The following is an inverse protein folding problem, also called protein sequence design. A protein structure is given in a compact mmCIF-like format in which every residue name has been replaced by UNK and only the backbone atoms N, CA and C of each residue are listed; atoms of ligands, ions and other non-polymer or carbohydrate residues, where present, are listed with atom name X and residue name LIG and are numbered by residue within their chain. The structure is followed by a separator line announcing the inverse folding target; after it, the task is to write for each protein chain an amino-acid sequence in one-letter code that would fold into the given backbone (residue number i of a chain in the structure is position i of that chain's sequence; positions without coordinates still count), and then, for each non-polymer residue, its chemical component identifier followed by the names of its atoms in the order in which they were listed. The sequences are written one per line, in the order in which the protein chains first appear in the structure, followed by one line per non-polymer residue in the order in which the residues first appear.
data_IF_566933782049
#
_entry.id   IF_566933782049
#
_cell.length_a   1.000
_cell.length_b   1.000
_cell.length_c   1.000
_cell.angle_alpha   90.00
_cell.angle_beta   90.00
_cell.angle_gamma   90.00
#
_symmetry.space_group_name_H-M   'P 1'
#
loop_
_entity.id
_entity.type
_entity.pdbx_description
1 polymer ?
#
# COMPACT_ATOMS: atom_id res chain seq x y z
N UNK A 1 23.95 50.98 -4.65
CA UNK A 1 23.48 49.99 -5.79
C UNK A 1 22.62 48.87 -4.20
N UNK A 2 21.60 48.64 -4.16
CA UNK A 2 21.34 47.68 -3.51
C UNK A 2 20.93 46.34 -4.32
N UNK A 3 22.13 45.34 -4.11
CA UNK A 3 21.75 44.21 -4.47
C UNK A 3 20.50 43.80 -4.56
N UNK A 4 19.65 43.57 -5.70
CA UNK A 4 18.38 42.87 -5.72
C UNK A 4 18.28 41.48 -5.67
N UNK A 5 17.24 40.52 -4.74
CA UNK A 5 17.22 39.25 -5.28
C UNK A 5 17.50 38.77 -6.76
N UNK A 6 16.86 39.70 -7.40
CA UNK A 6 16.89 39.38 -9.02
C UNK A 6 18.16 39.64 -9.42
N UNK A 7 18.86 40.16 -8.92
CA UNK A 7 20.24 39.81 -10.17
C UNK A 7 21.20 38.79 -9.93
N UNK A 8 20.57 38.05 -9.14
CA UNK A 8 21.26 36.33 -8.66
C UNK A 8 20.89 35.50 -9.81
N UNK A 9 22.34 35.07 -9.74
CA UNK A 9 22.64 33.39 -10.88
C UNK A 9 21.32 32.48 -10.47
N UNK A 10 20.80 32.01 -11.64
CA UNK A 10 19.60 30.83 -11.08
C UNK A 10 20.21 29.82 -10.27
N UNK A 11 21.15 29.42 -10.50
CA UNK A 11 21.91 28.68 -9.45
C UNK A 11 21.83 28.43 -7.93
N UNK A 12 21.90 30.29 -7.82
CA UNK A 12 22.34 30.81 -6.30
C UNK A 12 20.80 30.87 -6.05
N UNK A 13 19.96 31.11 -6.50
CA UNK A 13 18.55 31.48 -6.51
C UNK A 13 18.10 30.10 -6.28
N UNK A 14 18.18 28.97 -6.97
CA UNK A 14 17.88 27.94 -6.50
C UNK A 14 18.26 27.20 -5.18
N UNK A 15 19.86 27.28 -4.86
CA UNK A 15 20.55 26.85 -3.72
C UNK A 15 19.59 27.44 -2.11
N UNK A 16 19.59 29.03 -2.66
CA UNK A 16 18.44 29.70 -1.61
C UNK A 16 17.55 29.19 -1.34
N UNK A 17 15.91 28.62 -2.66
CA UNK A 17 15.56 28.10 -2.20
C UNK A 17 15.22 26.97 -1.48
N UNK A 18 16.36 26.16 -1.90
CA UNK A 18 16.48 25.05 -0.96
C UNK A 18 16.32 25.22 0.57
N UNK A 19 16.62 26.11 1.02
CA UNK A 19 16.90 26.61 2.46
C UNK A 19 15.02 27.00 2.71
N UNK A 20 14.48 27.13 1.88
CA UNK A 20 12.40 27.73 1.49
C UNK A 20 11.69 26.97 2.03
N UNK A 21 10.73 27.19 3.37
CA UNK A 21 9.66 26.09 3.18
C UNK A 21 8.79 26.17 2.13
N UNK A 22 8.17 25.32 2.04
CA UNK A 22 7.61 25.07 0.69
C UNK A 22 5.82 26.29 0.64
N UNK A 23 5.62 27.09 1.66
CA UNK A 23 4.90 28.15 2.24
C UNK A 23 5.56 29.34 1.36
N UNK A 24 6.46 28.99 1.76
CA UNK A 24 7.45 30.42 1.41
C UNK A 24 8.21 30.23 -0.11
N UNK A 25 8.26 29.29 -0.73
CA UNK A 25 8.46 28.72 -2.14
C UNK A 25 6.96 29.31 -2.74
N UNK A 26 5.81 28.79 -1.89
CA UNK A 26 4.65 29.57 -2.27
C UNK A 26 4.85 30.98 -2.64
N UNK A 27 4.89 31.33 -1.68
CA UNK A 27 4.45 33.19 -1.63
C UNK A 27 5.75 33.86 -2.60
N UNK A 28 7.30 33.03 -2.51
CA UNK A 28 8.15 33.88 -3.59
C UNK A 28 7.65 33.37 -5.22
N UNK A 29 6.52 32.74 -5.38
CA UNK A 29 6.02 32.14 -6.96
C UNK A 29 5.17 33.88 -7.28
N UNK A 30 4.79 34.42 -6.30
CA UNK A 30 4.00 35.17 -6.29
C UNK A 30 4.36 36.76 -6.56
N UNK A 31 5.71 37.00 -6.42
CA UNK A 31 7.03 38.05 -5.83
C UNK A 31 6.72 38.99 -7.26
N UNK A 32 7.68 37.82 -8.55
CA UNK A 32 8.25 38.19 -9.50
C UNK A 32 7.66 37.09 -10.20
N UNK A 33 7.90 37.41 -11.99
CA UNK A 33 7.96 36.40 -13.04
C UNK A 33 9.10 35.46 -12.98
N UNK A 34 10.35 36.26 -12.39
CA UNK A 34 11.96 35.16 -12.69
C UNK A 34 11.90 34.08 -11.98
N UNK A 35 11.41 33.94 -10.31
CA UNK A 35 11.21 33.12 -8.98
C UNK A 35 10.24 32.67 -9.51
N UNK A 36 8.85 32.82 -10.31
CA UNK A 36 7.77 32.09 -10.77
C UNK A 36 8.16 30.98 -11.81
N UNK A 37 9.28 31.19 -12.62
CA UNK A 37 9.28 30.35 -13.73
C UNK A 37 10.77 29.11 -13.43
N UNK A 38 11.54 29.98 -12.33
CA UNK A 38 12.65 28.97 -11.51
C UNK A 38 11.48 28.18 -11.00
N UNK A 39 10.93 28.76 -9.80
CA UNK A 39 10.69 27.99 -8.62
C UNK A 39 9.57 26.64 -9.76
N UNK A 40 8.69 27.10 -10.75
CA UNK A 40 7.59 25.98 -11.45
C UNK A 40 8.57 25.05 -12.27
N UNK A 41 10.00 24.89 -12.82
CA UNK A 41 10.63 24.71 -13.47
C UNK A 41 11.55 23.52 -12.33
N UNK A 42 11.73 23.74 -11.09
CA UNK A 42 12.47 23.12 -10.41
C UNK A 42 11.58 22.29 -9.68
N UNK A 43 11.28 20.82 -10.06
CA UNK A 43 10.41 19.44 -9.61
C UNK A 43 11.10 19.30 -8.13
N UNK A 44 11.98 19.37 -8.03
CA UNK A 44 12.87 19.23 -7.49
C UNK A 44 13.32 19.88 -5.44
N UNK A 45 12.45 21.06 -5.62
CA UNK A 45 12.69 22.04 -4.61
C UNK A 45 11.57 21.61 -4.06
N UNK A 46 11.47 22.00 -2.78
CA UNK A 46 10.60 21.69 -0.80
C UNK A 46 10.56 19.96 -1.13
N UNK A 47 11.47 18.88 -1.33
CA UNK A 47 11.87 17.87 -1.07
C UNK A 47 12.15 17.58 0.45
N UNK A 48 12.65 18.46 0.79
CA UNK A 48 13.49 18.79 2.37
C UNK A 48 12.48 18.95 3.17
N UNK A 49 10.80 19.51 2.45
CA UNK A 49 9.48 19.76 3.43
C UNK A 49 8.71 18.23 3.04
N UNK A 50 8.67 17.73 4.03
CA UNK A 50 8.02 15.91 3.69
C UNK A 50 6.70 16.67 3.84
N UNK A 51 6.09 16.21 2.43
CA UNK A 51 4.30 16.93 2.46
C UNK A 51 3.81 15.22 2.33
N UNK A 52 3.15 15.14 3.22
CA UNK A 52 2.02 13.75 3.03
C UNK A 52 1.59 13.68 1.60
N UNK A 53 1.63 12.29 1.45
CA UNK A 53 1.99 11.84 0.41
C UNK A 53 1.77 12.40 -1.25
N UNK A 54 2.37 13.52 -1.07
CA UNK A 54 2.78 14.02 -2.71
C UNK A 54 4.32 14.03 -2.57
N UNK A 55 4.91 13.63 -2.03
CA UNK A 55 6.53 13.33 -1.74
C UNK A 55 6.66 12.14 -2.98
N UNK A 56 7.25 12.92 -4.01
CA UNK A 56 8.00 12.33 -5.17
C UNK A 56 9.00 11.91 -4.62
N UNK A 57 9.61 11.13 -3.48
CA UNK A 57 11.39 11.03 -3.02
C UNK A 57 11.05 9.93 -3.55
N UNK A 58 10.48 8.92 -2.68
CA UNK A 58 10.71 7.21 -3.14
C UNK A 58 10.23 6.51 -4.47
N UNK A 59 10.86 6.17 -5.11
CA UNK A 59 10.80 5.24 -6.56
C UNK A 59 9.63 5.03 -6.95
N UNK A 60 9.34 4.15 -5.84
CA UNK A 60 7.50 3.38 -5.63
C UNK A 60 6.32 4.03 -5.54
N UNK A 61 6.66 5.49 -5.17
CA UNK A 61 5.59 6.53 -5.17
C UNK A 61 5.96 7.15 -6.74
N UNK A 62 6.78 7.17 -7.41
CA UNK A 62 6.83 7.68 -8.61
C UNK A 62 6.11 6.60 -9.46
N UNK A 63 6.82 5.54 -9.35
CA UNK A 63 5.82 4.13 -10.04
C UNK A 63 4.37 4.36 -10.36
N UNK A 64 3.78 4.53 -9.22
CA UNK A 64 2.83 4.64 -8.94
C UNK A 64 1.60 6.27 -10.16
N UNK A 65 2.71 6.62 -9.72
CA UNK A 65 2.22 8.46 -10.44
C UNK A 65 2.24 8.40 -11.95
N UNK A 66 1.58 9.12 -12.62
CA UNK A 66 1.80 8.88 -14.10
C UNK A 66 2.99 10.37 -14.57
N UNK A 67 2.69 11.52 -13.79
CA UNK A 67 3.63 12.49 -13.58
C UNK A 67 4.06 12.92 -12.83
N UNK A 68 4.73 13.47 -12.60
CA UNK A 68 5.57 14.42 -11.44
C UNK A 68 4.63 15.62 -10.99
N UNK A 69 4.40 15.54 -9.83
CA UNK A 69 3.69 17.67 -9.85
C UNK A 69 4.33 18.43 -9.49
N UNK A 70 4.22 19.29 -9.92
CA UNK A 70 4.61 20.59 -9.70
C UNK A 70 4.72 21.23 -8.07
N UNK A 71 5.57 22.48 -7.32
CA UNK A 71 5.52 22.33 -6.40
C UNK A 71 3.99 22.99 -5.35
N UNK A 72 3.40 23.90 -6.57
CA UNK A 72 1.88 24.21 -6.02
C UNK A 72 0.98 23.00 -6.18
N UNK A 73 1.07 22.46 -6.88
CA UNK A 73 -0.06 20.97 -6.91
C UNK A 73 0.74 19.68 -5.91
N UNK A 74 1.90 19.87 -5.22
CA UNK A 74 2.28 18.89 -4.44
C UNK A 74 1.41 19.84 -2.77
N UNK A 75 1.35 20.86 -2.31
CA UNK A 75 1.05 21.61 -1.99
C UNK A 75 -0.61 21.63 -1.37
N UNK A 76 -1.46 22.24 -2.49
CA UNK A 76 -2.57 22.17 -2.30
C UNK A 76 -3.34 20.58 -2.29
N UNK A 77 -3.13 19.67 -2.73
CA UNK A 77 -3.07 18.29 -3.09
C UNK A 77 -2.60 17.78 -1.72
N UNK A 78 -1.57 17.98 -1.37
CA UNK A 78 -1.24 17.27 0.50
C UNK A 78 -2.02 17.95 1.38
N UNK A 79 -2.56 19.20 0.96
CA UNK A 79 -3.56 20.18 1.67
C UNK A 79 -5.54 19.54 1.76
N UNK A 80 -5.16 19.31 0.68
CA UNK A 80 -6.64 18.15 0.31
C UNK A 80 -6.81 17.09 1.22
N UNK A 81 -5.96 16.40 1.11
CA UNK A 81 -6.01 14.98 1.57
C UNK A 81 -5.87 15.24 3.24
N UNK A 82 -5.27 16.12 4.25
CA UNK A 82 -5.02 16.78 5.11
C UNK A 82 -6.25 17.28 5.83
N UNK A 83 -6.80 18.05 5.00
CA UNK A 83 -8.31 18.57 5.50
C UNK A 83 -10.04 17.72 4.85
N UNK A 84 -9.65 16.73 4.46
CA UNK A 84 -10.30 15.68 3.78
C UNK A 84 -11.29 16.44 2.53
N UNK A 85 -11.18 17.25 1.69
CA UNK A 85 -10.98 17.86 0.52
C UNK A 85 -11.35 16.77 -0.79
N UNK A 86 -12.15 15.97 -1.15
CA UNK A 86 -12.07 15.68 -2.28
C UNK A 86 -13.56 15.44 -3.07
N UNK A 87 -13.48 14.30 -4.08
CA UNK A 87 -14.59 14.20 -5.06
C UNK A 87 -14.20 12.53 -4.67
N UNK A 88 -15.86 11.69 -4.77
CA UNK A 88 -15.25 10.65 -4.27
C UNK A 88 -16.59 9.68 -5.90
N UNK A 89 -16.60 8.88 -5.79
CA UNK A 89 -17.09 7.68 -7.03
C UNK A 89 -17.15 6.48 -6.83
N UNK A 90 -17.92 5.89 -6.38
CA UNK A 90 -18.28 4.51 -5.82
C UNK A 90 -18.31 3.61 -7.70
N UNK A 91 -17.60 3.12 -7.54
CA UNK A 91 -17.27 2.15 -8.92
C UNK A 91 -17.53 0.71 -8.43
N UNK A 92 -18.34 0.00 -9.96
CA UNK A 92 -18.65 -1.48 -9.26
C UNK A 92 -19.05 -1.73 -8.52
N UNK A 93 -20.76 -2.11 -8.27
CA UNK A 93 -21.44 -2.47 -7.17
C UNK A 93 -21.73 -4.34 -7.33
N UNK A 94 -20.62 -5.20 -6.27
CA UNK A 94 -20.49 -6.51 -6.72
C UNK A 94 -21.41 -7.41 -6.00
N UNK A 95 -21.33 -8.30 -5.76
CA UNK A 95 -21.53 -9.66 -4.99
C UNK A 95 -20.24 -9.89 -4.09
N UNK A 96 -20.96 -10.18 -2.79
CA UNK A 96 -20.12 -10.33 -1.75
C UNK A 96 -18.86 -11.03 -1.60
N UNK A 97 -17.46 -10.34 -2.26
CA UNK A 97 -16.31 -11.40 -2.09
C UNK A 97 -15.05 -10.26 -1.33
N UNK A 98 -13.90 -10.68 -1.22
CA UNK A 98 -12.86 -10.18 -0.55
C UNK A 98 -12.07 -9.74 -1.63
N UNK A 99 -12.30 -8.42 -1.97
CA UNK A 99 -11.12 -7.80 -3.19
C UNK A 99 -9.98 -7.06 -3.01
N UNK A 100 -8.72 -7.56 -3.62
CA UNK A 100 -7.37 -6.97 -3.33
C UNK A 100 -7.53 -6.56 -4.92
N UNK A 101 -6.33 -5.40 -4.28
CA UNK A 101 -6.21 -4.44 -5.57
C UNK A 101 -4.72 -3.82 -5.88
N UNK A 102 -4.13 -3.59 -7.26
CA UNK A 102 -3.11 -3.26 -6.98
C UNK A 102 -2.69 -2.69 -8.46
N UNK A 103 -1.85 -1.45 -7.37
CA UNK A 103 -1.90 0.15 -8.09
C UNK A 103 -0.50 -0.12 -8.81
N UNK A 104 -0.46 0.36 -10.48
CA UNK A 104 0.63 0.35 -11.45
C UNK A 104 0.12 1.81 -11.57
N UNK A 105 1.25 2.33 -12.32
CA UNK A 105 1.53 3.73 -13.23
C UNK A 105 -0.08 3.79 -14.21
N UNK A 106 -0.10 2.65 -14.96
CA UNK A 106 -1.03 2.83 -16.54
C UNK A 106 -2.74 1.95 -16.29
N UNK A 107 -2.21 1.01 -15.16
CA UNK A 107 -3.30 0.50 -14.77
C UNK A 107 -3.90 0.35 -13.36
N UNK A 108 -5.29 0.12 -12.79
CA UNK A 108 -5.63 -0.54 -11.39
C UNK A 108 -6.26 -1.96 -11.53
N UNK A 109 -5.56 -2.75 -11.10
CA UNK A 109 -5.72 -4.50 -11.18
C UNK A 109 -6.59 -4.33 -10.23
N UNK A 110 -7.90 -4.98 -10.39
CA UNK A 110 -9.03 -5.99 -9.04
C UNK A 110 -9.05 -7.19 -9.31
N UNK A 111 -9.50 -8.01 -8.01
CA UNK A 111 -9.48 -9.07 -7.88
C UNK A 111 -10.98 -9.22 -8.05
N UNK A 112 -11.92 -9.59 -8.89
CA UNK A 112 -13.34 -9.71 -8.10
C UNK A 112 -13.78 -11.64 -8.36
N UNK A 113 -14.05 -12.16 -6.99
CA UNK A 113 -13.89 -13.35 -7.16
C UNK A 113 -12.90 -13.96 -7.67
N UNK A 114 -13.34 -14.78 -8.97
CA UNK A 114 -12.62 -15.83 -9.90
C UNK A 114 -11.93 -15.20 -11.30
N UNK A 115 -11.83 -13.25 -10.73
CA UNK A 115 -11.38 -12.61 -12.48
C UNK A 115 -10.49 -11.78 -12.02
N UNK A 116 -9.67 -11.53 -12.52
CA UNK A 116 -8.66 -10.45 -12.15
C UNK A 116 -9.01 -9.53 -13.68
N UNK A 117 -9.50 -8.14 -13.47
CA UNK A 117 -9.66 -6.94 -14.19
C UNK A 117 -8.25 -5.77 -14.42
N UNK A 118 -8.19 -4.93 -15.53
CA UNK A 118 -7.38 -4.36 -15.72
C UNK A 118 -8.04 -2.74 -15.74
N UNK A 119 -8.83 -2.16 -15.15
CA UNK A 119 -9.07 -0.76 -14.82
C UNK A 119 -7.77 0.11 -15.81
N UNK A 120 -7.93 1.21 -16.61
CA UNK A 120 -7.39 2.13 -17.46
C UNK A 120 -6.91 3.10 -16.74
N UNK A 121 -5.86 3.89 -16.94
CA UNK A 121 -5.64 4.84 -16.09
C UNK A 121 -4.62 5.53 -17.04
N UNK A 122 -5.57 6.19 -18.44
CA UNK A 122 -4.90 7.04 -19.32
C UNK A 122 -4.46 8.83 -18.13
N UNK A 123 -3.17 8.95 -18.59
CA UNK A 123 -2.71 10.62 -17.67
C UNK A 123 -2.83 10.35 -16.30
N UNK A 124 -3.14 9.20 -15.83
CA UNK A 124 -3.69 8.80 -14.13
C UNK A 124 -4.88 8.93 -13.58
N UNK A 125 -5.68 9.49 -14.55
CA UNK A 125 -6.91 9.24 -14.35
C UNK A 125 -7.84 8.07 -14.61
N UNK A 126 -8.41 7.15 -13.81
CA UNK A 126 -8.94 6.04 -13.78
C UNK A 126 -9.94 6.00 -14.81
N UNK A 127 -9.77 5.55 -15.73
CA UNK A 127 -11.17 5.18 -16.89
C UNK A 127 -11.81 4.00 -16.15
N UNK A 128 -13.18 4.47 -15.89
CA UNK A 128 -13.80 3.10 -15.18
C UNK A 128 -14.74 2.33 -16.42
N UNK A 129 -14.97 2.98 -17.72
CA UNK A 129 -15.19 1.97 -18.42
C UNK A 129 -14.70 1.38 -18.81
N UNK A 130 -13.28 1.74 -19.51
CA UNK A 130 -12.16 1.11 -20.05
C UNK A 130 -11.89 0.33 -19.28
N UNK A 131 -12.17 -1.33 -19.36
CA UNK A 131 -11.83 -2.46 -18.33
C UNK A 131 -11.58 -3.46 -19.49
N UNK A 132 -10.13 -3.69 -19.48
CA UNK A 132 -9.69 -4.94 -19.99
C UNK A 132 -9.84 -6.13 -19.11
N UNK A 133 -9.78 -7.23 -19.83
CA UNK A 133 -9.85 -8.71 -18.53
C UNK A 133 -8.76 -8.82 -18.06
N UNK A 134 -7.62 -9.14 -17.87
CA UNK A 134 -6.72 -9.66 -17.14
C UNK A 134 -6.36 -10.91 -17.34
N UNK A 135 -7.06 -11.80 -16.19
CA UNK A 135 -6.73 -13.03 -16.59
C UNK A 135 -7.91 -13.73 -15.22
N UNK A 136 -8.43 -15.06 -15.96
CA UNK A 136 -9.60 -15.91 -15.09
C UNK A 136 -9.49 -17.64 -14.33
N UNK A 137 -9.60 -17.68 -13.15
CA UNK A 137 -9.39 -18.86 -12.91
C UNK A 137 -10.98 -19.46 -13.00
N UNK A 138 -11.12 -20.83 -13.62
CA UNK A 138 -12.57 -21.07 -13.96
C UNK A 138 -13.10 -21.94 -12.10
N UNK A 139 -13.99 -21.01 -11.35
CA UNK A 139 -14.96 -21.64 -10.40
C UNK A 139 -13.82 -21.78 -9.15
N UNK A 140 -12.90 -20.86 -9.09
CA UNK A 140 -12.13 -20.57 -8.00
C UNK A 140 -11.82 -18.98 -7.71
N UNK A 141 -12.01 -18.72 -6.71
CA UNK A 141 -11.82 -17.58 -6.27
C UNK A 141 -10.31 -17.48 -6.07
N UNK A 142 -9.61 -16.13 -6.37
CA UNK A 142 -8.22 -15.28 -5.75
C UNK A 142 -7.97 -15.08 -4.50
N UNK A 143 -7.80 -15.47 -3.70
CA UNK A 143 -7.32 -15.59 -1.80
C UNK A 143 -6.32 -13.66 -2.23
N UNK A 144 -5.34 -13.79 -2.36
CA UNK A 144 -4.85 -12.49 -2.58
C UNK A 144 -3.98 -12.45 -3.89
N UNK A 145 -3.48 -11.11 -4.80
CA UNK A 145 -2.40 -11.33 -5.43
C UNK A 145 -1.49 -10.22 -5.36
N UNK A 146 -0.25 -10.29 -6.22
CA UNK A 146 0.80 -8.96 -6.33
C UNK A 146 0.97 -8.98 -7.95
N UNK A 147 1.46 -8.04 -8.16
CA UNK A 147 2.15 -7.59 -9.61
C UNK A 147 3.60 -7.52 -9.24
N UNK A 148 4.76 -8.25 -9.50
CA UNK A 148 6.12 -7.80 -9.74
C UNK A 148 6.52 -8.40 -11.19
N UNK A 149 7.46 -7.68 -11.46
CA UNK A 149 8.37 -7.97 -12.84
C UNK A 149 7.16 -8.45 -14.12
N UNK A 150 6.16 -7.79 -13.99
CA UNK A 150 5.10 -7.86 -15.04
C UNK A 150 4.17 -9.27 -15.23
N UNK A 151 4.04 -9.51 -14.01
CA UNK A 151 3.67 -10.52 -13.39
C UNK A 151 2.54 -10.90 -12.53
N UNK A 152 1.69 -11.38 -12.74
CA UNK A 152 0.54 -11.76 -11.59
C UNK A 152 0.62 -12.91 -11.14
N UNK A 153 1.05 -12.70 -9.59
CA UNK A 153 1.11 -14.38 -9.01
C UNK A 153 0.04 -13.89 -8.02
N UNK A 154 -0.79 -15.05 -7.74
CA UNK A 154 -2.22 -15.40 -6.96
C UNK A 154 -2.09 -16.79 -6.20
N UNK A 155 -2.55 -16.07 -4.78
CA UNK A 155 -2.98 -17.89 -4.05
C UNK A 155 -4.36 -18.07 -4.19
N UNK A 156 -4.92 -19.44 -4.31
CA UNK A 156 -6.03 -19.32 -5.03
C UNK A 156 -6.79 -20.30 -3.62
N UNK A 157 -8.59 -20.25 -3.46
CA UNK A 157 -8.94 -20.61 -2.46
C UNK A 157 -8.61 -22.19 -2.31
N UNK A 158 -8.15 -23.08 -3.46
CA UNK A 158 -8.36 -24.02 -3.56
C UNK A 158 -6.87 -24.96 -3.07
N UNK A 159 -6.10 -24.26 -2.93
CA UNK A 159 -4.55 -24.36 -2.20
C UNK A 159 -3.36 -24.31 -3.49
N UNK A 160 -4.12 -23.58 -4.55
CA UNK A 160 -3.42 -23.95 -5.62
C UNK A 160 -2.90 -22.29 -5.94
N UNK A 161 -1.70 -22.14 -6.69
CA UNK A 161 -0.99 -21.16 -6.96
C UNK A 161 -0.71 -20.52 -8.20
N UNK A 162 -1.32 -19.18 -9.32
CA UNK A 162 -1.40 -19.47 -10.53
C UNK A 162 -0.63 -17.88 -10.41
N UNK A 163 0.10 -18.21 -11.69
CA UNK A 163 1.21 -17.17 -12.03
C UNK A 163 0.63 -16.66 -13.50
N UNK A 164 0.67 -15.61 -13.91
CA UNK A 164 0.14 -15.10 -15.49
C UNK A 164 0.97 -14.07 -15.63
N UNK A 165 1.20 -14.15 -16.96
CA UNK A 165 2.26 -13.21 -17.88
C UNK A 165 1.86 -12.94 -19.51
N UNK A 166 1.74 -11.51 -19.64
CA UNK A 166 0.79 -11.65 -20.31
C UNK A 166 1.56 -11.79 -21.72
N UNK A 167 3.23 -12.13 -21.82
CA UNK A 167 3.67 -12.47 -23.21
C UNK A 167 4.29 -14.02 -23.02
N UNK A 168 3.92 -14.53 -21.65
CA UNK A 168 4.70 -15.98 -21.89
C UNK A 168 3.22 -17.08 -21.42
N UNK A 169 3.53 -18.73 -21.20
CA UNK A 169 2.51 -19.19 -21.04
C UNK A 169 2.38 -18.65 -19.17
N UNK A 170 1.24 -18.91 -18.74
CA UNK A 170 0.63 -18.75 -17.46
C UNK A 170 1.31 -20.53 -16.83
N UNK A 171 1.48 -20.26 -15.64
CA UNK A 171 1.59 -21.07 -14.90
C UNK A 171 0.44 -21.71 -13.89
N UNK A 172 -0.17 -22.73 -13.65
CA UNK A 172 -0.72 -22.98 -12.44
C UNK A 172 -0.10 -24.06 -11.68
N UNK A 173 0.15 -23.77 -11.07
CA UNK A 173 1.05 -24.92 -9.52
C UNK A 173 -0.09 -25.30 -8.99
N UNK A 174 -0.74 -26.60 -9.40
CA UNK A 174 -1.63 -27.06 -8.48
C UNK A 174 -0.98 -28.25 -7.34
N UNK A 175 -2.35 -28.41 -6.21
CA UNK A 175 -2.17 -29.07 -5.46
C UNK A 175 -1.02 -28.60 -4.04
N UNK A 176 -0.94 -27.06 -4.44
CA UNK A 176 0.15 -26.69 -3.64
C UNK A 176 0.25 -26.70 -2.21
N UNK A 177 -0.76 -26.21 -1.57
CA UNK A 177 -1.33 -25.91 -0.08
C UNK A 177 -2.45 -27.56 -0.05
N UNK A 178 -2.77 -27.51 1.06
CA UNK A 178 -4.02 -28.30 1.77
C UNK A 178 -5.30 -27.62 1.75
N UNK A 179 -5.13 -26.68 1.90
CA UNK A 179 -6.55 -25.43 2.32
C UNK A 179 -5.78 -23.88 1.41
N UNK A 180 -6.63 -22.66 1.19
CA UNK A 180 -6.80 -21.62 0.97
C UNK A 180 -5.25 -21.12 0.77
N UNK A 181 -4.56 -20.49 0.01
CA UNK A 181 -3.24 -19.50 -0.17
C UNK A 181 -3.82 -18.47 0.10
N UNK A 182 -3.43 -17.62 1.46
CA UNK A 182 -3.89 -16.48 1.95
C UNK A 182 -3.38 -15.21 0.97
N UNK A 183 -1.72 -15.70 1.03
CA UNK A 183 -0.93 -14.90 0.66
C UNK A 183 0.43 -15.26 -0.35
N UNK A 184 0.73 -14.71 -1.19
CA UNK A 184 1.92 -14.99 -2.16
C UNK A 184 2.71 -13.97 -2.33
N UNK A 185 4.14 -14.00 -2.41
CA UNK A 185 5.03 -13.33 -2.85
C UNK A 185 5.79 -13.51 -3.90
N UNK A 186 6.45 -12.88 -4.54
CA UNK A 186 7.78 -12.74 -5.66
C UNK A 186 8.86 -11.90 -5.45
N UNK A 187 10.18 -12.94 -5.49
CA UNK A 187 11.13 -12.12 -5.87
C UNK A 187 11.97 -13.16 -6.73
N UNK A 188 12.74 -11.86 -7.67
CA UNK A 188 13.28 -12.89 -8.95
C UNK A 188 12.47 -13.62 -9.27
N UNK A 189 12.89 -15.08 -9.28
CA UNK A 189 12.44 -16.70 -10.05
C UNK A 189 12.06 -17.33 -8.70
N UNK A 190 11.68 -16.84 -7.58
CA UNK A 190 11.27 -17.76 -5.93
C UNK A 190 10.01 -16.77 -5.84
N UNK A 191 9.00 -18.13 -5.82
CA UNK A 191 7.89 -17.67 -4.60
C UNK A 191 7.71 -18.38 -3.54
N UNK A 192 7.30 -17.37 -2.71
CA UNK A 192 6.90 -17.82 -1.35
C UNK A 192 5.50 -17.72 -0.83
N UNK A 193 5.03 -18.59 -0.46
CA UNK A 193 3.35 -19.31 -0.20
C UNK A 193 3.01 -19.43 1.09
N UNK A 194 1.97 -18.43 1.60
CA UNK A 194 1.82 -19.18 3.21
C UNK A 194 0.26 -19.39 3.18
N UNK A 195 -0.29 -20.62 3.55
CA UNK A 195 -1.64 -20.95 3.62
C UNK A 195 -2.09 -20.84 4.78
N UNK A 196 -3.20 -21.04 5.05
CA UNK A 196 -4.29 -21.90 6.17
C UNK A 196 -3.78 -23.17 6.35
N UNK A 197 -3.58 -24.15 5.95
CA UNK A 197 -2.62 -25.17 5.76
C UNK A 197 -1.80 -24.99 7.11
N UNK A 198 -0.80 -23.86 7.76
CA UNK A 198 -0.04 -23.96 9.01
C UNK A 198 0.99 -24.06 8.43
N UNK A 199 1.31 -24.14 6.60
CA UNK A 199 3.17 -23.84 6.00
C UNK A 199 2.92 -22.69 5.48
N UNK A 200 4.03 -22.68 5.25
CA UNK A 200 4.84 -21.92 4.64
C UNK A 200 5.58 -22.87 3.08
N UNK A 201 5.35 -22.44 1.98
CA UNK A 201 6.30 -22.94 0.76
C UNK A 201 6.91 -22.09 -0.35
N UNK A 202 8.38 -22.53 -0.61
CA UNK A 202 9.00 -21.78 -1.64
C UNK A 202 8.89 -23.00 -2.84
N UNK A 203 9.24 -21.99 -3.55
CA UNK A 203 9.13 -22.64 -4.95
C UNK A 203 9.81 -21.84 -6.14
N UNK A 204 10.48 -22.25 -6.74
CA UNK A 204 11.62 -21.82 -8.05
C UNK A 204 10.95 -21.74 -9.09
N UNK A 205 10.84 -21.00 -9.90
CA UNK A 205 10.32 -20.66 -11.57
C UNK A 205 11.67 -21.17 -12.19
N UNK A 206 11.87 -22.01 -12.51
CA UNK A 206 12.86 -22.71 -13.53
C UNK A 206 12.81 -23.26 -14.87
N UNK A 207 13.20 -22.44 -16.15
CA UNK A 207 13.15 -22.96 -17.48
C UNK A 207 11.03 -23.03 -17.82
N UNK A 208 10.34 -22.52 -17.58
CA UNK A 208 8.86 -22.45 -17.97
C UNK A 208 8.50 -24.19 -17.20
N UNK A 209 9.35 -24.67 -16.51
CA UNK A 209 8.76 -26.05 -16.13
C UNK A 209 8.07 -25.95 -14.90
N UNK A 210 6.80 -26.27 -14.81
CA UNK A 210 6.31 -26.27 -13.47
C UNK A 210 6.84 -27.72 -12.69
N UNK A 211 7.54 -26.98 -11.58
CA UNK A 211 7.87 -27.81 -10.35
C UNK A 211 6.93 -28.09 -9.81
N UNK A 212 6.30 -28.91 -10.03
CA UNK A 212 5.03 -29.32 -8.43
C UNK A 212 5.47 -29.44 -7.56
N UNK A 213 7.00 -29.40 -6.88
CA UNK A 213 7.76 -29.91 -5.85
C UNK A 213 8.12 -28.45 -5.52
N UNK A 214 8.12 -28.18 -3.92
CA UNK A 214 8.65 -27.11 -3.57
C UNK A 214 9.57 -27.04 -3.02
N UNK A 215 10.47 -25.99 -3.15
CA UNK A 215 11.86 -26.14 -2.51
C UNK A 215 12.01 -26.50 -1.33
N UNK A 216 11.26 -26.07 -0.46
CA UNK A 216 11.67 -25.85 1.01
C UNK A 216 9.76 -25.70 1.20
N UNK A 217 9.74 -26.48 2.70
CA UNK A 217 8.01 -26.49 3.41
C UNK A 217 8.60 -26.42 4.86
N UNK A 218 7.78 -25.26 5.49
CA UNK A 218 8.29 -25.07 6.58
C UNK A 218 6.67 -25.03 7.35
N UNK A 219 6.88 -25.95 8.53
CA UNK A 219 5.59 -25.81 9.46
C UNK A 219 5.34 -24.65 10.26
N UNK A 220 4.70 -24.08 10.27
CA UNK A 220 4.70 -22.76 11.44
C UNK A 220 3.80 -23.29 12.68
N UNK A 221 2.71 -24.02 12.57
CA UNK A 221 2.01 -24.59 13.44
C UNK A 221 0.80 -23.78 13.85
N UNK A 222 0.78 -22.60 12.75
CA UNK A 222 -0.53 -21.90 12.87
C UNK A 222 -0.73 -21.19 11.41
N UNK A 223 -1.82 -20.91 11.49
CA UNK A 223 -2.39 -20.15 9.98
C UNK A 223 -1.32 -19.12 9.58
N UNK A 224 -1.17 -19.09 8.07
CA UNK A 224 -0.02 -18.03 8.12
C UNK A 224 -1.41 -16.96 6.88
N UNK A 225 -1.30 -16.01 7.51
CA UNK A 225 -2.13 -14.64 6.86
C UNK A 225 -1.63 -14.05 5.92
N UNK A 226 -0.06 -13.66 5.91
CA UNK A 226 0.61 -12.57 5.34
C UNK A 226 2.34 -13.11 5.19
N UNK A 227 2.63 -13.28 3.94
CA UNK A 227 4.40 -13.37 3.63
C UNK A 227 4.55 -12.09 2.83
N UNK A 228 6.02 -11.63 3.08
CA UNK A 228 6.37 -10.96 2.14
C UNK A 228 8.03 -10.89 2.12
N UNK A 229 8.41 -10.91 0.95
CA UNK A 229 10.38 -11.29 0.65
C UNK A 229 10.86 -9.39 1.00
N UNK A 230 11.59 -9.46 1.76
CA UNK A 230 12.70 -8.47 1.67
C UNK A 230 13.22 -8.20 0.48
N UNK A 231 13.34 -6.84 0.60
CA UNK A 231 14.13 -6.54 -0.84
C UNK A 231 15.75 -6.81 -1.51
N UNK A 232 15.69 -7.69 -2.25
CA UNK A 232 16.63 -8.75 -2.16
C UNK A 232 16.82 -10.25 -2.09
N UNK A 233 15.80 -10.98 -1.39
CA UNK A 233 15.89 -12.31 -1.34
C UNK A 233 16.02 -12.73 -0.26
N UNK A 234 17.27 -12.12 0.23
CA UNK A 234 17.86 -13.05 1.21
C UNK A 234 16.88 -13.47 2.18
N UNK A 235 15.93 -12.22 2.97
CA UNK A 235 14.97 -12.36 4.09
C UNK A 235 13.31 -12.59 3.82
N UNK A 236 12.62 -13.33 3.73
CA UNK A 236 11.21 -13.34 3.59
C UNK A 236 10.39 -12.68 5.39
N UNK A 237 9.60 -12.60 5.47
CA UNK A 237 8.87 -12.45 6.83
C UNK A 237 7.67 -13.55 6.39
N UNK A 238 7.03 -14.12 7.72
CA UNK A 238 5.56 -14.28 7.87
C UNK A 238 4.76 -14.19 9.25
N UNK A 239 3.55 -13.31 8.42
CA UNK A 239 2.71 -13.45 9.50
C UNK A 239 1.85 -14.26 9.62
N UNK A 240 1.39 -14.80 11.08
CA UNK A 240 0.85 -15.74 11.44
C UNK A 240 -0.95 -15.39 12.32
N UNK A 241 -1.15 -16.16 12.78
CA UNK A 241 -2.61 -16.06 13.69
C UNK A 241 -2.11 -15.74 14.85
N UNK A 242 -0.87 -16.03 15.36
CA UNK A 242 -0.59 -15.08 16.58
C UNK A 242 -1.32 -16.09 17.91
N UNK A 243 -1.59 -17.27 17.47
CA UNK A 243 -2.52 -18.19 18.18
C UNK A 243 -1.19 -18.93 19.43
N UNK A 244 -0.35 -19.48 18.26
CA UNK A 244 0.16 -20.70 19.00
C UNK A 244 2.10 -19.94 19.16
N UNK A 245 2.51 -19.27 18.43
CA UNK A 245 3.65 -18.41 18.43
C UNK A 245 3.66 -16.74 18.38
N UNK A 246 4.24 -16.02 18.44
CA UNK A 246 4.81 -14.82 18.41
C UNK A 246 4.23 -14.88 16.70
N UNK A 247 2.99 -13.82 16.18
CA UNK A 247 2.73 -13.88 14.96
C UNK A 247 3.58 -13.21 13.39
N UNK A 248 4.62 -12.58 14.23
CA UNK A 248 6.16 -12.63 13.01
C UNK A 248 7.35 -13.32 13.33
N UNK A 249 7.44 -13.85 11.96
CA UNK A 249 8.54 -14.70 12.30
C UNK A 249 9.26 -14.40 11.16
N UNK A 250 10.40 -14.04 10.78
CA UNK A 250 11.38 -13.97 10.00
C UNK A 250 12.03 -15.31 9.74
N UNK A 251 12.35 -15.45 8.64
CA UNK A 251 13.05 -16.59 7.67
C UNK A 251 13.92 -16.66 6.56
N UNK A 252 15.25 -16.62 6.64
CA UNK A 252 16.06 -16.91 6.10
C UNK A 252 16.03 -17.54 5.19
N UNK A 253 15.44 -16.97 3.27
CA UNK A 253 14.96 -17.73 2.40
C UNK A 253 15.98 -18.67 1.95
N UNK A 254 17.53 -18.77 2.00
CA UNK A 254 18.23 -19.54 0.99
C UNK A 254 18.32 -20.58 2.28
N UNK A 255 18.66 -20.44 3.79
CA UNK A 255 19.14 -21.34 4.38
C UNK A 255 18.00 -22.21 5.16
N UNK A 256 16.89 -21.70 4.76
CA UNK A 256 15.20 -22.24 5.18
C UNK A 256 15.29 -22.24 6.51
N UNK A 257 15.70 -21.00 7.36
CA UNK A 257 15.76 -20.97 8.96
C UNK A 257 14.76 -20.27 9.52
N UNK A 258 13.93 -19.91 10.61
CA UNK A 258 13.59 -19.15 11.20
C UNK A 258 14.60 -18.32 12.21
N UNK A 259 15.13 -16.94 11.58
CA UNK A 259 15.86 -15.97 11.84
C UNK A 259 15.68 -15.32 13.22
N UNK A 260 14.45 -15.26 13.57
CA UNK A 260 13.85 -13.86 14.55
C UNK A 260 12.36 -14.52 14.67
N UNK A 261 11.57 -14.30 16.21
CA UNK A 261 9.87 -14.85 16.19
C UNK A 261 9.66 -13.05 16.78
N UNK A 262 9.15 -12.06 16.59
CA UNK A 262 8.68 -11.24 16.71
C UNK A 262 7.24 -10.82 17.20
N UNK A 263 6.85 -9.80 18.21
CA UNK A 263 5.35 -9.62 19.28
C UNK A 263 5.46 -10.76 20.25
N UNK A 264 6.41 -11.23 20.71
CA UNK A 264 6.17 -12.65 21.92
C UNK A 264 5.17 -11.39 23.23
N UNK A 265 5.43 -10.25 22.79
CA UNK A 265 4.04 -9.44 23.95
C UNK A 265 3.63 -8.67 23.66
N UNK A 266 2.87 -9.41 21.94
CA UNK A 266 1.30 -9.22 21.57
C UNK A 266 0.51 -10.07 22.07
N UNK A 267 -0.90 -9.78 22.29
CA UNK A 267 -2.23 -10.37 22.73
C UNK A 267 -1.90 -11.91 21.63
N UNK A 268 -2.43 -12.57 22.39
CA UNK A 268 -3.02 -14.23 21.57
C UNK A 268 -4.29 -13.91 20.75
N UNK A 269 -3.86 -14.19 19.86
CA UNK A 269 -4.45 -14.21 18.80
C UNK A 269 -4.54 -12.53 17.84
N UNK A 270 -2.96 -12.29 18.39
CA UNK A 270 -2.40 -10.72 17.12
C UNK A 270 -1.85 -11.32 15.89
N UNK A 271 -2.82 -11.71 14.82
CA UNK A 271 -2.57 -12.12 13.46
C UNK A 271 -2.54 -11.24 12.50
N UNK A 272 -1.40 -11.32 11.93
CA UNK A 272 -0.71 -10.36 11.00
C UNK A 272 -1.21 -10.66 9.39
N UNK A 273 -2.80 -9.59 9.19
CA UNK A 273 -3.10 -9.34 7.76
C UNK A 273 -1.95 -8.92 6.90
N UNK A 274 -1.63 -7.87 6.89
CA UNK A 274 -0.62 -6.94 5.97
C UNK A 274 1.12 -6.71 6.11
N UNK A 275 1.28 -6.79 5.21
CA UNK A 275 2.67 -6.45 5.72
C UNK A 275 3.70 -5.91 4.30
N UNK A 276 4.35 -4.89 4.85
CA UNK A 276 5.13 -4.32 3.42
C UNK A 276 6.95 -4.16 3.70
N UNK A 277 8.06 -4.10 3.34
CA UNK A 277 9.27 -3.92 3.68
C UNK A 277 9.26 -2.70 3.18
N UNK A 278 10.11 -1.82 4.18
CA UNK A 278 10.27 -0.78 3.29
C UNK A 278 11.70 -0.71 3.35
N UNK A 279 12.63 -1.16 3.98
CA UNK A 279 13.99 -1.70 3.57
C UNK A 279 14.43 -2.86 4.10
N UNK A 280 15.14 -3.49 3.53
CA UNK A 280 15.76 -5.06 4.58
C UNK A 280 15.80 -5.13 5.56
N UNK A 281 16.14 -4.10 6.47
CA UNK A 281 15.96 -3.83 7.46
C UNK A 281 14.69 -3.08 8.54
N UNK A 282 13.60 -2.70 7.65
CA UNK A 282 12.37 -2.31 8.35
C UNK A 282 11.59 -2.93 7.79
N UNK A 283 10.33 -3.28 8.64
CA UNK A 283 9.08 -3.73 8.07
C UNK A 283 8.48 -3.55 8.67
N UNK A 284 6.74 -2.87 7.83
CA UNK A 284 6.24 -2.22 8.40
C UNK A 284 4.38 -3.65 8.57
N UNK A 285 3.53 -3.67 9.65
CA UNK A 285 2.91 -4.74 9.28
C UNK A 285 1.48 -4.29 10.45
N UNK A 286 0.16 -5.33 9.65
CA UNK A 286 -0.76 -4.61 10.50
C UNK A 286 -1.75 -5.64 10.69
N UNK A 287 -2.82 -5.86 11.67
CA UNK A 287 -3.69 -6.75 11.62
C UNK A 287 -4.71 -6.69 12.96
N UNK A 288 -4.75 -7.91 13.50
CA UNK A 288 -5.78 -7.84 14.56
C UNK A 288 -5.19 -7.21 15.73
N UNK A 289 -4.25 -7.11 15.99
CA UNK A 289 -3.90 -6.17 17.43
C UNK A 289 -4.56 -4.89 17.33
N UNK A 290 -4.77 -4.49 16.00
CA UNK A 290 -5.47 -2.90 15.77
C UNK A 290 -4.48 -1.82 15.42
N UNK A 291 -3.36 -2.53 15.34
CA UNK A 291 -2.16 -1.60 15.64
C UNK A 291 -1.58 -1.59 13.84
N UNK A 292 -0.92 -0.40 13.08
CA UNK A 292 0.07 -0.52 12.00
C UNK A 292 1.53 -0.69 13.33
N UNK A 293 2.45 -1.62 12.84
CA UNK A 293 3.55 -1.41 13.89
C UNK A 293 4.87 -1.34 12.70
N UNK A 294 5.64 -0.84 12.67
CA UNK A 294 7.25 -0.47 12.40
C UNK A 294 8.48 -1.55 13.30
N UNK A 295 9.01 -2.49 12.54
CA UNK A 295 9.74 -3.39 13.42
C UNK A 295 11.20 -3.03 12.56
N UNK A 296 12.03 -3.05 13.75
CA UNK A 296 13.79 -2.71 13.30
C UNK A 296 14.36 -4.25 13.24
N UNK A 297 14.62 -4.74 12.23
CA UNK A 297 15.58 -5.92 12.11
C UNK A 297 16.27 -6.30 12.95
N UNK A 298 17.18 -4.77 12.84
CA UNK A 298 18.93 -5.06 13.47
C UNK A 298 18.29 -5.08 14.94
N UNK A 299 17.62 -4.27 15.73
CA UNK A 299 17.05 -4.58 17.25
C UNK A 299 15.94 -5.62 17.62
N UNK A 300 15.63 -6.22 16.14
CA UNK A 300 14.59 -7.15 16.53
C UNK A 300 13.17 -7.04 17.70
N UNK A 301 13.39 -5.58 17.28
CA UNK A 301 12.01 -4.89 18.57
C UNK A 301 11.29 -3.70 17.56
N UNK A 302 10.11 -3.69 17.83
CA UNK A 302 8.99 -2.77 17.69
C UNK A 302 9.33 -1.34 18.10
N UNK A 303 9.77 -0.40 16.66
CA UNK A 303 10.41 0.79 17.17
C UNK A 303 9.42 1.82 17.22
N UNK A 304 7.97 1.59 16.65
CA UNK A 304 6.69 2.49 16.68
C UNK A 304 5.74 1.42 16.04
N UNK A 305 4.66 2.26 16.97
CA UNK A 305 3.34 1.70 16.37
C UNK A 305 1.95 2.70 16.50
N UNK A 306 1.15 2.46 15.12
CA UNK A 306 -0.13 3.56 15.31
C UNK A 306 -1.01 2.87 15.32
N UNK A 307 -2.36 2.66 16.58
CA UNK A 307 -3.38 2.17 16.79
C UNK A 307 -4.17 3.01 16.16
N UNK A 308 -5.43 2.49 15.63
CA UNK A 308 -6.67 2.79 15.04
C UNK A 308 -7.35 3.58 15.99
N UNK A 309 -7.91 4.79 15.42
CA UNK A 309 -8.33 5.63 16.69
C UNK A 309 -9.78 4.95 17.06
N UNK A 310 -10.41 4.38 16.35
CA UNK A 310 -11.93 3.64 17.05
C UNK A 310 -11.65 1.92 17.34
N UNK A 311 -10.25 1.66 17.56
CA UNK A 311 -9.94 0.58 17.83
C UNK A 311 -10.68 -0.94 17.12
N UNK A 312 -10.43 -0.74 15.66
CA UNK A 312 -10.77 -1.73 14.99
C UNK A 312 -9.54 -2.05 14.02
N UNK A 313 -9.97 -3.55 13.88
CA UNK A 313 -8.58 -4.51 13.03
C UNK A 313 -8.01 -3.64 11.54
N UNK A 314 -7.15 -3.58 11.22
CA UNK A 314 -6.24 -3.35 10.08
C UNK A 314 -6.25 -4.12 9.21
N UNK A 315 -7.08 -4.24 8.21
CA UNK A 315 -7.21 -5.40 7.20
C UNK A 315 -5.48 -4.73 5.76
N UNK A 316 -5.46 -3.94 5.94
CA UNK A 316 -4.27 -3.47 4.92
C UNK A 316 -4.06 -1.94 5.14
N UNK A 317 -3.00 -1.62 4.63
CA UNK A 317 -2.46 -0.82 4.41
C UNK A 317 -1.25 -0.42 2.90
N UNK A 318 -1.24 1.05 2.85
CA UNK A 318 0.06 1.46 1.92
C UNK A 318 0.57 2.36 2.26
N UNK A 319 1.87 2.86 1.68
CA UNK A 319 2.98 3.67 1.94
C UNK A 319 3.54 4.26 0.84
N UNK A 320 4.15 5.99 1.08
CA UNK A 320 4.77 6.31 0.25
C UNK A 320 6.37 6.01 0.39
N UNK A 321 6.52 4.84 1.59
CA UNK A 321 8.06 4.41 1.81
C UNK A 321 8.55 5.57 2.58
N UNK A 322 8.57 6.84 2.69
CA UNK A 322 8.56 7.82 3.56
C UNK A 322 7.83 8.28 4.94
N UNK A 323 7.04 8.53 4.87
CA UNK A 323 6.37 9.21 6.32
C UNK A 323 5.00 9.10 6.04
N UNK A 324 4.18 8.87 4.84
CA UNK A 324 2.77 8.72 4.83
C UNK A 324 2.64 7.41 5.16
N UNK A 325 1.35 7.03 5.85
CA UNK A 325 0.65 5.56 6.05
C UNK A 325 -0.44 5.85 5.49
N UNK A 326 -1.48 5.19 4.42
CA UNK A 326 -2.82 5.03 4.52
C UNK A 326 -3.18 3.57 5.10
N UNK A 327 -4.10 4.06 6.13
CA UNK A 327 -4.69 2.07 6.87
C UNK A 327 -6.13 1.62 6.22
N UNK A 328 -6.24 0.56 6.09
CA UNK A 328 -7.96 0.14 5.66
C UNK A 328 -8.29 -0.47 7.03
N UNK A 329 -9.66 -0.20 7.44
CA UNK A 329 -10.06 -0.98 8.50
C UNK A 329 -11.06 -2.04 8.43
N UNK A 330 -11.61 -2.60 9.59
CA UNK A 330 -12.82 -3.84 9.40
C UNK A 330 -13.85 -3.11 9.95
N UNK A 331 -14.32 -1.61 9.65
CA UNK A 331 -15.77 -1.04 10.23
C UNK A 331 -15.76 0.06 9.28
N UNK A 332 -17.03 0.19 8.74
CA UNK A 332 -17.11 1.49 8.75
C UNK A 332 -16.65 1.76 6.76
N UNK A 333 -15.66 0.84 6.43
CA UNK A 333 -15.19 0.94 4.85
C UNK A 333 -14.21 2.56 5.12
N UNK A 334 -13.72 2.48 6.10
CA UNK A 334 -12.80 3.74 7.07
C UNK A 334 -11.09 3.29 5.86
N UNK A 335 -10.88 4.59 5.97
CA UNK A 335 -9.52 4.51 5.61
C UNK A 335 -8.87 5.78 6.24
N UNK A 336 -8.18 5.51 7.09
CA UNK A 336 -7.11 6.88 7.94
C UNK A 336 -5.67 7.25 7.71
N UNK A 337 -5.67 8.28 7.54
CA UNK A 337 -4.23 8.67 7.24
C UNK A 337 -3.29 9.21 8.28
N UNK A 338 -2.29 8.87 8.09
CA UNK A 338 -1.63 8.30 9.19
C UNK A 338 0.45 9.37 8.59
N UNK A 339 0.73 10.15 9.55
CA UNK A 339 2.18 10.44 9.04
C UNK A 339 3.07 9.70 10.46
N UNK A 340 4.27 9.31 9.93
CA UNK A 340 5.07 8.30 10.60
C UNK A 340 5.55 8.66 11.20
N UNK A 341 5.60 10.20 11.74
CA UNK A 341 6.29 11.37 12.53
C UNK A 341 5.86 11.83 13.90
N UNK A 342 4.53 11.36 13.79
CA UNK A 342 3.50 12.02 15.10
C UNK A 342 2.72 10.40 15.31
N UNK A 343 2.21 10.57 16.77
CA UNK A 343 1.86 9.27 16.76
C UNK A 343 0.16 9.39 16.54
N UNK A 344 -0.63 10.46 15.97
CA UNK A 344 -2.07 10.77 16.23
C UNK A 344 -2.32 10.71 14.97
N UNK A 345 -3.25 10.27 14.42
CA UNK A 345 -3.62 10.33 12.72
C UNK A 345 -3.74 11.72 12.82
N UNK A 346 -4.04 11.59 10.83
CA UNK A 346 -3.94 13.00 10.71
C UNK A 346 -5.82 13.83 9.97
N UNK A 347 -6.43 12.33 9.30
CA UNK A 347 -7.31 12.43 8.68
C UNK A 347 -7.97 10.90 8.87
N UNK A 348 -9.81 11.03 8.48
CA UNK A 348 -10.21 9.78 7.99
C UNK A 348 -10.94 9.98 7.24
N UNK A 349 -11.60 8.66 6.32
CA UNK A 349 -11.94 9.09 4.93
C UNK A 349 -12.80 7.59 4.96
N UNK A 350 -14.15 8.26 4.85
CA UNK A 350 -15.37 6.83 5.26
C UNK A 350 -15.93 6.69 2.81
N UNK A 351 -16.00 5.54 3.22
CA UNK A 351 -16.58 4.78 1.94
C UNK A 351 -17.81 5.51 1.57
N UNK A 352 -18.12 5.51 0.88
CA UNK A 352 -20.01 6.13 0.45
C UNK A 352 -20.40 4.19 0.10
N UNK A 353 -21.47 3.96 0.99
CA UNK A 353 -22.12 2.52 0.95
C UNK A 353 -23.67 3.11 -0.49
N UNK A 354 -23.56 2.58 -1.02
CA UNK A 354 -24.83 2.86 -1.92
C UNK A 354 -25.68 2.10 -1.28
N UNK A 355 -25.97 1.64 -0.38
CA UNK A 355 -27.39 1.41 0.51
C UNK A 355 -27.06 2.19 2.11
N UNK A 356 -27.69 2.86 2.20
CA UNK A 356 -28.04 3.28 4.13
C UNK A 356 -27.94 1.55 4.93
N UNK A 357 -26.73 1.65 5.44
CA UNK A 357 -27.40 1.14 6.77
C UNK A 357 -26.26 -0.34 6.74
N UNK A 358 -25.19 -0.89 5.82
CA UNK A 358 -24.46 -2.05 6.46
C UNK A 358 -22.93 -1.45 6.09
N UNK A 359 -22.04 -1.55 7.07
CA UNK A 359 -20.84 -1.08 7.36
C UNK A 359 -20.02 -2.41 7.04
N UNK A 360 -19.44 -2.52 5.73
CA UNK A 360 -18.31 -3.06 5.16
C UNK A 360 -16.63 -2.91 5.39
N UNK A 361 -15.87 -4.21 5.48
CA UNK A 361 -14.15 -4.24 5.85
C UNK A 361 -13.83 -3.46 4.03
N UNK A 362 -12.61 -2.11 4.64
CA UNK A 362 -11.99 -1.90 3.47
C UNK A 362 -10.74 -3.14 3.27
N UNK A 363 -10.65 -4.08 2.59
CA UNK A 363 -10.10 -5.03 2.76
C UNK A 363 -8.98 -4.65 1.75
N UNK A 364 -8.59 -3.93 0.71
CA UNK A 364 -7.42 -3.63 -0.23
C UNK A 364 -7.46 -2.03 -0.33
N UNK A 365 -6.79 -1.03 -0.51
CA UNK A 365 -6.13 0.26 -0.72
C UNK A 365 -5.28 0.12 -1.13
N UNK A 366 -4.77 1.05 -2.18
CA UNK A 366 -3.61 1.80 -2.87
C UNK A 366 -4.22 3.16 -3.04
N UNK A 367 -2.98 4.18 -3.36
CA UNK A 367 -2.79 5.32 -3.47
C UNK A 367 -1.63 6.04 -4.03
N UNK A 368 -2.50 6.93 -4.88
CA UNK A 368 -0.95 7.40 -5.94
C UNK A 368 -1.06 8.94 -5.07
N UNK A 369 0.16 9.94 -5.72
CA UNK A 369 0.01 11.30 -5.47
C UNK A 369 -1.51 12.20 -4.75
N UNK A 370 -2.38 12.13 -6.07
CA UNK A 370 -3.71 12.47 -6.03
C UNK A 370 -5.40 11.75 -5.73
N UNK A 371 -5.17 10.23 -5.77
CA UNK A 371 -5.79 9.83 -5.70
C UNK A 371 -6.05 8.50 -4.45
N UNK A 372 -7.12 8.07 -3.76
CA UNK A 372 -7.07 7.48 -3.16
C UNK A 372 -7.86 5.94 -3.55
N UNK A 373 -7.57 4.63 -3.71
CA UNK A 373 -8.61 3.91 -4.32
C UNK A 373 -8.53 2.62 -2.95
N UNK A 374 -9.64 2.17 -2.70
CA UNK A 374 -10.66 1.82 -1.58
C UNK A 374 -11.45 0.87 -2.30
N UNK A 375 -11.26 -0.80 -1.86
CA UNK A 375 -11.96 -1.53 -2.32
C UNK A 375 -12.60 -2.78 -1.22
N UNK A 376 -13.65 -2.67 -0.88
CA UNK A 376 -14.97 -2.86 0.25
C UNK A 376 -15.31 -4.21 -0.40
N UNK A 377 -16.04 -5.02 0.30
CA UNK A 377 -16.94 -5.96 -0.18
C UNK A 377 -17.91 -5.99 -1.77
N UNK A 378 -18.24 -4.71 -1.72
CA UNK A 378 -19.35 -4.55 -2.40
C UNK A 378 -18.73 -3.22 -3.60
N UNK A 379 -17.65 -2.60 -3.30
CA UNK A 379 -17.04 -1.51 -4.07
C UNK A 379 -15.79 -1.18 -3.95
N UNK A 380 -15.71 -0.78 -5.49
CA UNK A 380 -14.16 -0.06 -5.29
C UNK A 380 -14.80 1.49 -5.47
N UNK A 381 -13.98 2.36 -4.53
CA UNK A 381 -13.74 3.73 -3.99
C UNK A 381 -12.95 4.19 -4.76
N UNK A 382 -13.45 5.55 -5.49
CA UNK A 382 -12.38 6.67 -5.70
C UNK A 382 -11.90 7.77 -5.24
N UNK A 383 -11.46 8.21 -4.77
CA UNK A 383 -11.26 9.63 -3.88
C UNK A 383 -10.22 10.60 -4.83
N UNK A 384 -10.60 11.42 -5.68
CA UNK A 384 -9.80 12.63 -6.13
C UNK A 384 -9.81 13.30 -4.93
N UNK A 385 -8.29 14.04 -4.98
CA UNK A 385 -7.83 14.85 -3.61
C UNK A 385 -7.32 15.62 -4.96
N UNK A 386 -7.07 16.01 -6.18
CA UNK A 386 -6.14 17.09 -7.35
C UNK A 386 -7.37 17.77 -7.32
N UNK A 387 -8.46 18.25 -6.88
CA UNK A 387 -9.33 19.05 -7.02
C UNK A 387 -9.55 20.38 -6.48
N UNK A 388 -9.67 21.81 -7.36
CA UNK A 388 -9.65 22.76 -6.82
C UNK A 388 -11.04 23.19 -5.45
N UNK A 389 -11.91 22.46 -6.11
CA UNK A 389 -13.27 22.80 -5.23
C UNK A 389 -13.95 21.16 -5.12
N UNK A 390 -13.78 20.80 -4.28
CA UNK A 390 -13.99 19.71 -3.57
C UNK A 390 -15.04 19.81 -2.31
N UNK A 391 -15.89 18.75 -1.94
CA UNK A 391 -16.77 18.65 -0.87
C UNK A 391 -15.29 18.50 0.06
N UNK A 392 -15.74 19.20 1.33
CA UNK A 392 -14.87 19.57 2.68
C UNK A 392 -15.73 17.89 3.36
N UNK A 393 -14.65 16.40 3.88
CA UNK A 393 -15.38 16.19 4.52
C UNK A 393 -14.30 15.92 5.64
N UNK A 394 -14.29 16.51 6.76
CA UNK A 394 -12.76 16.48 7.58
C UNK A 394 -13.69 15.81 9.21
N UNK A 395 -12.69 14.88 9.35
CA UNK A 395 -13.04 13.71 10.46
C UNK A 395 -11.67 13.88 11.16
N UNK A 396 -10.65 14.54 10.93
CA UNK A 396 -9.39 15.03 12.41
C UNK A 396 -9.56 14.91 13.27
N UNK A 397 -10.95 15.66 13.43
CA UNK A 397 -11.05 16.09 15.24
C UNK A 397 -11.90 15.45 16.18
N UNK A 398 -12.23 14.53 15.36
CA UNK A 398 -13.64 13.28 16.00
C UNK A 398 -13.59 12.71 17.30
N UNK A 399 -12.27 13.35 18.13
CA UNK A 399 -11.73 12.43 19.27
C UNK A 399 -11.01 13.65 20.28
N UNK A 400 -11.39 14.80 20.27
CA UNK A 400 -11.10 15.75 21.65
C UNK A 400 -12.23 15.62 22.51
N UNK A 401 -13.27 15.14 22.30
CA UNK A 401 -14.64 15.46 23.30
C UNK A 401 -14.79 14.16 24.05
N UNK A 402 -14.38 13.06 23.90
CA UNK A 402 -14.85 11.86 24.94
C UNK A 402 -13.89 11.73 26.45
N UNK A 403 -12.74 12.66 26.31
CA UNK A 403 -11.79 12.04 27.50
C UNK A 403 -11.78 13.48 28.59
N UNK A 404 -13.03 13.86 28.81
CA UNK A 404 -13.05 14.90 29.89
C UNK A 404 -14.14 14.49 30.84
#
# INVERSE_FOLDING_TARGET
MEACFEDLSVELLLKIFEYCSIRDLYQLQNTCTKFCRIIRSATNLGNKVPLLVTNHVQQEMRNKCTRLLTIKEKCYISYNWKNGVYNEKCVCKTRKYIPWLVLTRDCLLLSKGNRINAYKRPNGILDYQNISHYCTVPDIDFCKFIYKQNCVVSGLQNGDIFLWKTKQNNIHLKNCHREDVHSVDLDSDIIISGSRDETIKIWTLVDDRQSSVPLHTYNMNDRIWSVSFSGGGQYSAAGTAGLNSPPLHIIDTDRCITLQKLGQNLRKGSGILHMKWESPHILLSCGYDKNVRKWDMRTGGCEQSWEDPYYSTVYCFDTDNYCTIVTGTGSYGRAVLWDMRVRTHIQAYFMASGKKSISSPLYSLSFDASNLFAATDRSLNIMDFSIKNGKRRDYSYQYHTITS
#
